data_IF_775784612825
#
_entry.id   IF_775784612825
#
_cell.length_a   1.000
_cell.length_b   1.000
_cell.length_c   1.000
_cell.angle_alpha   90.00
_cell.angle_beta   90.00
_cell.angle_gamma   90.00
#
_symmetry.space_group_name_H-M   'P 1'
#
loop_
_entity.id
_entity.type
_entity.pdbx_description
1 polymer ?
#
# COMPACT_ATOMS: atom_id res chain seq x y z
N UNK A 1 -54.78 -27.05 -0.40
CA UNK A 1 -53.51 -26.01 -0.19
C UNK A 1 -53.10 -25.52 -0.98
N UNK A 2 -53.86 -24.80 -1.96
CA UNK A 2 -52.69 -24.07 -3.01
C UNK A 2 -51.80 -23.04 -2.39
N UNK A 3 -50.44 -23.60 -2.92
CA UNK A 3 -49.47 -22.73 -1.92
C UNK A 3 -49.68 -21.46 -2.73
N UNK A 4 -49.71 -20.43 -2.22
CA UNK A 4 -50.17 -18.84 -2.94
C UNK A 4 -48.71 -18.80 -3.62
N UNK A 5 -48.94 -18.76 -4.84
CA UNK A 5 -48.13 -18.06 -5.97
C UNK A 5 -47.67 -16.50 -5.47
N UNK A 6 -48.16 -16.09 -4.94
CA UNK A 6 -47.48 -14.56 -4.31
C UNK A 6 -46.73 -15.02 -3.49
N UNK A 7 -46.55 -15.87 -2.17
CA UNK A 7 -45.53 -15.90 -1.41
C UNK A 7 -44.63 -16.64 -1.79
N UNK A 8 -44.84 -17.93 -2.85
CA UNK A 8 -43.54 -18.61 -3.79
C UNK A 8 -42.66 -17.77 -3.99
N UNK A 9 -43.54 -16.23 -4.88
CA UNK A 9 -42.50 -15.45 -5.47
C UNK A 9 -41.34 -14.61 -4.57
N UNK A 10 -41.98 -14.45 -3.36
CA UNK A 10 -41.62 -13.38 -2.40
C UNK A 10 -40.64 -14.32 -1.57
N UNK A 11 -40.26 -15.79 -1.20
CA UNK A 11 -39.73 -16.66 -1.12
C UNK A 11 -38.55 -16.93 -1.96
N UNK A 12 -38.63 -16.70 -3.20
CA UNK A 12 -37.44 -16.87 -4.79
C UNK A 12 -36.78 -15.59 -4.30
N UNK A 13 -37.26 -14.90 -4.60
CA UNK A 13 -36.51 -13.34 -4.59
C UNK A 13 -36.10 -13.24 -2.82
N UNK A 14 -36.68 -13.36 -1.89
CA UNK A 14 -35.68 -13.39 -0.78
C UNK A 14 -34.28 -14.41 -1.19
N UNK A 15 -34.49 -15.76 -1.11
CA UNK A 15 -33.60 -16.51 -1.41
C UNK A 15 -32.40 -15.88 -2.39
N UNK A 16 -33.09 -15.32 -3.34
CA UNK A 16 -32.01 -14.72 -4.55
C UNK A 16 -31.13 -13.71 -3.98
N UNK A 17 -31.85 -13.13 -3.08
CA UNK A 17 -30.94 -12.11 -2.39
C UNK A 17 -30.20 -12.19 -1.08
N UNK A 18 -30.55 -13.01 -0.63
CA UNK A 18 -29.37 -14.03 0.47
C UNK A 18 -28.24 -14.30 0.03
N UNK A 19 -28.51 -15.16 -1.36
CA UNK A 19 -27.66 -15.98 -2.05
C UNK A 19 -26.33 -14.73 -2.32
N UNK A 20 -26.74 -13.33 -2.88
CA UNK A 20 -26.32 -12.55 -3.64
C UNK A 20 -25.61 -12.05 -2.21
N UNK A 21 -25.97 -11.75 -1.19
CA UNK A 21 -25.23 -10.74 0.04
C UNK A 21 -24.31 -11.76 0.57
N UNK A 22 -24.67 -13.60 0.35
CA UNK A 22 -23.32 -14.27 1.09
C UNK A 22 -22.45 -13.92 -0.13
N UNK A 23 -22.18 -13.91 -1.42
CA UNK A 23 -21.50 -14.28 -2.49
C UNK A 23 -20.45 -13.10 -2.25
N UNK A 24 -21.48 -11.70 -2.37
CA UNK A 24 -20.48 -10.23 -1.64
C UNK A 24 -19.74 -10.51 -0.82
N UNK A 25 -20.35 -10.92 0.69
CA UNK A 25 -19.81 -11.17 2.10
C UNK A 25 -18.23 -12.46 1.52
N UNK A 26 -18.79 -13.24 0.63
CA UNK A 26 -17.48 -14.13 0.62
C UNK A 26 -15.90 -13.36 -0.07
N UNK A 27 -16.71 -12.52 -1.07
CA UNK A 27 -15.78 -12.00 -2.07
C UNK A 27 -15.04 -10.36 -1.21
N UNK A 28 -15.70 -10.33 -0.26
CA UNK A 28 -15.02 -9.27 0.28
C UNK A 28 -14.41 -9.36 1.76
N UNK A 29 -14.41 -10.82 2.28
CA UNK A 29 -13.51 -11.15 3.09
C UNK A 29 -12.72 -11.69 2.81
N UNK A 30 -12.55 -12.38 1.64
CA UNK A 30 -11.21 -13.02 0.32
C UNK A 30 -10.55 -12.35 0.51
N UNK A 31 -10.77 -10.88 -0.47
CA UNK A 31 -9.96 -9.69 -0.73
C UNK A 31 -9.42 -9.13 0.62
N UNK A 32 -10.32 -9.21 1.91
CA UNK A 32 -9.72 -8.57 3.30
C UNK A 32 -8.59 -9.66 3.96
N UNK A 33 -8.75 -11.23 3.40
CA UNK A 33 -7.64 -11.70 3.50
C UNK A 33 -6.42 -11.94 2.84
N UNK A 34 -6.67 -11.54 1.57
CA UNK A 34 -5.18 -11.19 0.77
C UNK A 34 -4.65 -10.27 0.81
N UNK A 35 -4.94 -9.34 1.19
CA UNK A 35 -4.31 -8.07 2.14
C UNK A 35 -4.10 -8.06 3.48
N UNK A 36 -5.01 -8.70 4.62
CA UNK A 36 -3.79 -9.38 5.71
C UNK A 36 -2.87 -10.25 5.85
N UNK A 37 -2.54 -11.38 5.11
CA UNK A 37 -2.05 -12.10 4.19
C UNK A 37 -0.86 -11.60 3.89
N UNK A 38 -0.75 -10.21 2.92
CA UNK A 38 0.02 -9.76 2.07
C UNK A 38 0.52 -8.26 2.66
N UNK A 39 0.83 -7.95 3.78
CA UNK A 39 0.19 -6.54 4.59
C UNK A 39 1.56 -5.64 3.75
N UNK A 40 2.36 -6.05 3.20
CA UNK A 40 3.45 -5.28 2.15
C UNK A 40 3.44 -5.31 0.69
N UNK A 41 2.29 -6.22 -0.07
CA UNK A 41 1.64 -6.03 -1.21
C UNK A 41 0.56 -5.14 -1.72
N UNK A 42 -0.14 -4.63 -0.64
CA UNK A 42 -1.28 -3.94 -1.01
C UNK A 42 -1.25 -3.15 -2.85
N UNK A 43 -0.16 -2.49 -2.83
CA UNK A 43 -0.37 -1.92 -3.64
C UNK A 43 -0.37 -2.99 -5.95
N UNK A 44 0.08 -3.81 -4.95
CA UNK A 44 -0.05 -4.89 -6.20
C UNK A 44 -0.91 -5.99 -6.31
N UNK A 45 -1.75 -5.66 -5.06
CA UNK A 45 -3.15 -6.55 -4.65
C UNK A 45 -4.69 -5.51 -5.45
N UNK A 46 -4.22 -4.27 -4.99
CA UNK A 46 -4.74 -3.13 -5.90
C UNK A 46 -4.78 -3.30 -7.09
N UNK A 47 -3.93 -2.92 -7.64
CA UNK A 47 -3.39 -3.44 -9.34
C UNK A 47 -4.22 -4.67 -9.90
N UNK A 48 -4.04 -5.36 -9.36
CA UNK A 48 -4.86 -6.94 -9.72
C UNK A 48 -6.58 -6.82 -9.52
N UNK A 49 -6.89 -6.34 -8.28
CA UNK A 49 -7.98 -6.65 -8.00
C UNK A 49 -9.17 -5.55 -7.90
N UNK A 50 -8.55 -4.45 -8.48
CA UNK A 50 -9.17 -2.90 -8.79
C UNK A 50 -10.64 -2.89 -8.59
N UNK A 51 -11.24 -3.64 -9.53
CA UNK A 51 -12.48 -4.19 -9.27
C UNK A 51 -13.78 -4.11 -8.19
N UNK A 52 -12.54 -5.04 -7.37
CA UNK A 52 -13.02 -5.83 -6.27
C UNK A 52 -13.05 -4.69 -5.02
N UNK A 53 -12.19 -3.11 -5.18
CA UNK A 53 -12.31 -2.39 -4.22
C UNK A 53 -13.46 -1.30 -4.77
N UNK A 54 -14.61 -2.02 -4.04
CA UNK A 54 -16.11 -1.19 -4.54
C UNK A 54 -16.67 -0.22 -2.95
N UNK A 55 -17.14 0.56 -3.29
CA UNK A 55 -17.90 0.68 -2.07
C UNK A 55 -18.62 -0.04 -0.88
N UNK A 56 -18.79 -1.48 -1.66
CA UNK A 56 -19.83 -2.45 -0.85
C UNK A 56 -18.42 -3.08 0.36
N UNK A 57 -17.25 -3.36 -0.26
CA UNK A 57 -15.96 -3.82 0.40
C UNK A 57 -15.64 -2.80 1.39
N UNK A 58 -15.95 -1.57 1.61
CA UNK A 58 -15.29 -0.23 2.80
C UNK A 58 -16.73 -0.37 3.75
N UNK A 59 -18.14 -0.35 3.19
CA UNK A 59 -19.05 -0.66 4.25
C UNK A 59 -18.74 -2.16 5.01
N UNK A 60 -18.38 -3.05 4.09
CA UNK A 60 -18.44 -4.74 4.75
C UNK A 60 -17.13 -4.22 5.61
N UNK A 61 -15.82 -3.51 6.07
CA UNK A 61 -14.85 -2.92 6.57
C UNK A 61 -15.50 -2.65 7.66
N UNK A 62 -16.48 -1.29 7.63
CA UNK A 62 -17.27 -0.87 8.67
C UNK A 62 -18.18 -1.50 9.32
N UNK A 63 -18.44 -2.40 8.91
CA UNK A 63 -19.37 -3.35 9.86
C UNK A 63 -18.42 -4.46 10.52
N UNK A 64 -17.44 -4.96 9.74
CA UNK A 64 -16.80 -5.59 10.31
C UNK A 64 -16.17 -4.57 11.95
N UNK A 65 -15.92 -3.42 11.69
CA UNK A 65 -15.16 -2.56 12.48
C UNK A 65 -16.04 -3.16 13.75
N UNK A 66 -17.88 -2.65 13.35
CA UNK A 66 -18.90 -2.35 14.54
C UNK A 66 -18.62 -3.92 15.08
N UNK A 67 -18.08 -5.26 14.43
CA UNK A 67 -18.30 -6.65 15.36
C UNK A 67 -17.15 -6.14 16.28
N UNK A 68 -15.75 -5.35 16.28
CA UNK A 68 -14.94 -5.61 17.23
C UNK A 68 -15.27 -4.81 18.51
N UNK A 69 -15.14 -5.69 19.96
CA UNK A 69 -15.17 -5.08 21.11
C UNK A 69 -13.42 -4.22 21.51
N UNK A 70 -12.80 -4.71 20.98
CA UNK A 70 -11.06 -3.53 21.21
C UNK A 70 -11.36 -2.67 20.52
N UNK A 71 -10.70 -1.48 21.07
CA UNK A 71 -10.78 -0.18 20.28
C UNK A 71 -9.36 -0.17 19.50
N UNK A 72 -8.60 -1.63 19.70
CA UNK A 72 -7.00 -1.28 18.69
C UNK A 72 -7.68 -2.31 17.77
N UNK A 73 -8.36 -3.46 17.53
CA UNK A 73 -8.95 -3.79 16.51
C UNK A 73 -9.70 -3.19 15.68
N UNK A 74 -10.73 -2.23 16.13
CA UNK A 74 -11.47 -1.26 15.48
C UNK A 74 -10.51 -0.09 14.58
N UNK A 75 -9.08 0.02 15.50
CA UNK A 75 -8.27 1.06 14.56
C UNK A 75 -7.34 0.60 13.78
N UNK A 76 -7.20 -0.68 13.97
CA UNK A 76 -6.40 -1.85 13.05
C UNK A 76 -7.37 -1.84 11.71
N UNK A 77 -8.92 -1.98 11.75
CA UNK A 77 -9.34 -1.83 10.42
C UNK A 77 -9.57 -0.39 9.68
N UNK A 78 -9.98 0.42 10.39
CA UNK A 78 -10.04 1.56 10.20
C UNK A 78 -8.57 2.24 9.80
N UNK A 79 -7.06 1.67 9.54
CA UNK A 79 -5.90 1.95 9.14
C UNK A 79 -5.82 1.52 8.00
N UNK A 80 -6.37 0.11 7.47
CA UNK A 80 -6.56 -0.89 6.81
C UNK A 80 -7.11 -0.40 5.86
N UNK A 81 -8.24 -0.02 6.07
CA UNK A 81 -9.15 1.03 4.98
C UNK A 81 -8.73 2.30 4.61
N UNK A 82 -8.06 3.32 5.37
CA UNK A 82 -7.54 4.29 5.06
C UNK A 82 -5.92 4.19 3.91
N UNK A 83 -5.05 2.91 3.99
CA UNK A 83 -4.25 2.32 3.16
C UNK A 83 -4.71 2.17 1.92
N UNK A 84 -5.95 1.25 2.55
CA UNK A 84 -6.44 0.73 0.52
C UNK A 84 -7.10 1.86 -0.27
N UNK A 85 -7.32 2.66 -0.30
CA UNK A 85 -8.43 4.28 -0.40
C UNK A 85 -7.15 4.68 -1.25
N UNK A 86 -5.76 4.86 -0.12
CA UNK A 86 -4.64 5.48 -1.00
C UNK A 86 -4.04 5.00 -1.67
N UNK A 87 -3.83 3.93 -1.48
CA UNK A 87 -3.12 2.71 -3.00
C UNK A 87 -4.29 2.85 -4.07
N UNK A 88 -5.61 2.65 -3.73
CA UNK A 88 -6.49 3.24 -5.10
C UNK A 88 -6.33 4.24 -5.78
N UNK A 89 -6.39 5.67 -4.96
CA UNK A 89 -6.74 7.03 -5.14
C UNK A 89 -5.16 6.85 -6.10
N UNK A 90 -4.37 6.80 -6.02
CA UNK A 90 -2.70 6.25 -6.18
C UNK A 90 -2.74 5.98 -7.81
N UNK A 91 -3.93 4.60 -7.84
CA UNK A 91 -3.37 3.90 -8.78
C UNK A 91 -4.33 4.53 -10.00
N UNK A 92 -5.65 5.01 -9.94
CA UNK A 92 -6.71 5.71 -10.63
C UNK A 92 -6.03 7.08 -11.26
N UNK A 93 -5.46 7.43 -10.24
CA UNK A 93 -4.69 8.44 -10.59
C UNK A 93 -3.48 8.68 -11.68
N UNK A 94 -3.04 7.41 -11.27
CA UNK A 94 -1.87 7.30 -12.17
C UNK A 94 -2.65 6.17 -13.93
N UNK A 95 -3.79 6.24 -13.41
CA UNK A 95 -4.14 5.29 -14.96
C UNK A 95 -4.93 6.83 -16.19
N UNK A 96 -4.84 7.65 -15.12
CA UNK A 96 -5.50 9.25 -16.11
C UNK A 96 -4.50 10.06 -16.84
N UNK A 97 -3.39 9.34 -16.72
CA UNK A 97 -2.22 9.80 -17.23
C UNK A 97 -1.40 9.33 -18.30
N UNK A 98 -1.87 9.07 -19.47
CA UNK A 98 -1.84 8.16 -20.35
C UNK A 98 -0.44 8.26 -21.35
N UNK A 99 0.01 9.64 -21.55
CA UNK A 99 1.31 10.30 -21.72
C UNK A 99 2.81 9.75 -20.71
N UNK A 100 2.39 9.50 -19.33
CA UNK A 100 3.26 8.78 -18.87
C UNK A 100 3.57 7.46 -19.00
N UNK A 101 2.34 6.90 -19.43
CA UNK A 101 2.66 4.87 -19.65
C UNK A 101 3.47 4.79 -20.74
N UNK A 102 3.49 5.40 -21.54
CA UNK A 102 3.90 4.89 -22.77
C UNK A 102 5.78 5.03 -22.49
N UNK A 103 6.18 6.21 -21.93
CA UNK A 103 7.30 5.97 -21.68
C UNK A 103 8.02 5.34 -20.03
N UNK A 104 6.65 4.92 -19.56
CA UNK A 104 7.59 3.96 -18.46
C UNK A 104 7.42 3.08 -18.66
N UNK A 105 6.42 2.10 -19.62
CA UNK A 105 6.60 0.86 -20.46
C UNK A 105 7.52 0.61 -20.75
N UNK A 106 8.54 1.60 -21.72
CA UNK A 106 9.60 1.55 -22.76
C UNK A 106 11.02 2.04 -21.35
N UNK A 107 10.51 2.34 -20.42
CA UNK A 107 12.25 2.20 -19.09
C UNK A 107 11.85 0.59 -18.55
N UNK A 108 10.32 0.55 -18.08
CA UNK A 108 10.09 -0.82 -18.13
C UNK A 108 10.78 -2.29 -18.57
N UNK A 109 10.61 -2.06 -20.28
CA UNK A 109 11.16 -2.91 -20.79
C UNK A 109 12.75 -2.89 -21.14
N UNK A 110 13.81 -1.72 -20.86
CA UNK A 110 14.58 -1.51 -20.60
C UNK A 110 15.20 -2.56 -19.61
N UNK A 111 14.87 -1.72 -18.36
CA UNK A 111 14.71 -2.96 -16.72
C UNK A 111 14.88 -4.67 -16.96
N UNK A 112 13.80 -4.43 -17.76
CA UNK A 112 13.73 -6.75 -18.34
C UNK A 112 14.58 -7.04 -19.03
N UNK A 113 15.00 -5.99 -20.18
CA UNK A 113 15.79 -6.42 -21.09
C UNK A 113 17.78 -6.36 -20.41
N UNK A 114 17.88 -5.93 -19.42
CA UNK A 114 18.76 -5.69 -18.77
C UNK A 114 20.07 -7.74 -18.77
N UNK A 115 20.90 -7.11 -18.58
CA UNK A 115 22.05 -8.32 -18.86
C UNK A 115 21.79 -9.33 -17.77
N UNK A 116 21.52 -8.86 -16.39
CA UNK A 116 21.49 -9.37 -15.11
C UNK A 116 20.70 -9.14 -14.25
N UNK A 117 20.30 -9.49 -13.16
CA UNK A 117 18.77 -9.40 -12.71
C UNK A 117 19.93 -8.41 -11.62
N UNK A 118 20.85 -8.02 -11.46
CA UNK A 118 21.49 -7.47 -10.40
C UNK A 118 21.81 -6.25 -11.08
N UNK A 119 21.87 -5.91 -12.27
CA UNK A 119 21.94 -4.54 -12.70
C UNK A 119 20.60 -4.34 -13.29
N UNK A 120 19.64 -4.99 -13.24
CA UNK A 120 18.30 -4.59 -13.24
C UNK A 120 17.64 -3.72 -11.93
N UNK A 121 18.43 -4.66 -10.78
CA UNK A 121 18.25 -4.05 -9.43
C UNK A 121 18.65 -2.79 -8.96
N UNK A 122 20.11 -2.50 -9.80
CA UNK A 122 20.84 -1.26 -9.90
C UNK A 122 20.35 0.03 -10.80
N UNK A 123 19.87 -0.58 -11.94
CA UNK A 123 19.17 0.45 -12.59
C UNK A 123 17.46 1.14 -12.27
N UNK A 124 16.90 0.01 -10.98
CA UNK A 124 16.08 0.90 -10.51
C UNK A 124 16.49 1.28 -9.23
N UNK A 125 17.62 1.04 -8.46
CA UNK A 125 17.94 2.18 -7.44
C UNK A 125 18.40 3.34 -7.97
N UNK A 126 19.18 3.47 -9.53
CA UNK A 126 19.52 4.79 -10.26
C UNK A 126 18.22 5.58 -10.60
N UNK A 127 17.35 5.06 -10.94
CA UNK A 127 16.11 5.84 -11.44
C UNK A 127 15.36 6.15 -10.19
N UNK A 128 15.34 5.56 -9.00
CA UNK A 128 14.90 6.48 -7.52
C UNK A 128 16.35 7.36 -7.68
N UNK A 129 17.22 7.67 -7.37
CA UNK A 129 17.97 8.67 -7.37
C UNK A 129 17.81 10.20 -8.33
N UNK A 130 17.55 9.95 -9.44
CA UNK A 130 17.25 10.62 -10.21
C UNK A 130 15.88 11.18 -10.29
N UNK A 131 14.92 10.65 -9.36
CA UNK A 131 13.79 10.64 -9.55
C UNK A 131 12.41 10.27 -10.68
N UNK A 132 13.21 9.28 -11.43
CA UNK A 132 12.55 8.85 -12.56
C UNK A 132 11.81 7.55 -12.10
N UNK A 133 11.88 7.14 -11.09
CA UNK A 133 11.20 5.87 -10.73
C UNK A 133 10.07 6.44 -10.23
N UNK A 134 9.22 7.29 -11.15
CA UNK A 134 7.68 7.76 -11.11
C UNK A 134 6.41 6.47 -11.03
N UNK A 135 5.43 7.09 -10.19
CA UNK A 135 4.16 6.31 -10.16
C UNK A 135 3.74 5.56 -11.61
N UNK A 136 3.82 5.79 -12.95
CA UNK A 136 3.52 5.17 -13.83
C UNK A 136 4.88 3.26 -13.73
N UNK A 137 5.72 4.23 -13.72
CA UNK A 137 6.78 3.00 -13.76
C UNK A 137 6.13 1.94 -12.62
N UNK A 138 6.23 2.69 -11.43
CA UNK A 138 6.20 1.56 -10.06
C UNK A 138 4.74 1.05 -10.61
N UNK A 139 3.60 1.54 -11.37
CA UNK A 139 2.51 0.37 -11.58
C UNK A 139 2.72 -0.39 -12.32
N UNK A 140 3.75 -0.56 -13.39
CA UNK A 140 3.90 -1.47 -14.36
C UNK A 140 5.13 -2.74 -13.68
N UNK A 141 5.92 -2.08 -12.84
CA UNK A 141 6.36 -3.44 -11.92
C UNK A 141 5.50 -3.91 -10.77
N UNK A 142 4.70 -3.37 -10.33
CA UNK A 142 3.41 -3.97 -9.19
C UNK A 142 2.56 -4.82 -10.01
N UNK A 143 2.33 -4.44 -11.24
CA UNK A 143 1.78 -5.02 -12.41
C UNK A 143 1.98 -6.47 -12.72
N UNK A 144 3.26 -6.51 -13.26
CA UNK A 144 3.91 -7.66 -13.35
C UNK A 144 4.12 -8.61 -12.21
N UNK A 145 5.07 -8.19 -11.39
CA UNK A 145 4.82 -8.89 -10.48
C UNK A 145 3.46 -9.71 -9.45
N UNK A 146 1.98 -9.40 -9.33
CA UNK A 146 1.31 -9.74 -9.66
C UNK A 146 0.68 -10.44 -10.18
N UNK A 147 0.83 -10.85 -11.39
CA UNK A 147 0.59 -11.18 -12.54
C UNK A 147 1.57 -12.08 -12.59
N UNK A 148 2.95 -12.44 -12.11
CA UNK A 148 4.08 -13.26 -12.16
C UNK A 148 3.54 -14.28 -11.00
N UNK A 149 3.08 -13.41 -9.85
CA UNK A 149 3.19 -14.44 -8.45
C UNK A 149 2.18 -15.69 -8.79
N UNK A 150 0.52 -14.51 -9.42
CA UNK A 150 -0.22 -15.64 -9.76
C UNK A 150 -0.07 -16.88 -11.11
N UNK A 151 0.70 -16.53 -11.84
CA UNK A 151 0.64 -17.13 -12.67
C UNK A 151 1.43 -18.60 -13.01
N UNK A 152 0.38 -20.00 -13.19
CA UNK A 152 0.86 -21.56 -12.87
C UNK A 152 1.67 -21.75 -14.05
N UNK A 153 1.77 -20.94 -14.99
CA UNK A 153 2.76 -21.78 -16.01
C UNK A 153 3.82 -20.94 -16.30
N UNK A 154 4.50 -19.76 -15.23
CA UNK A 154 5.69 -19.10 -15.15
C UNK A 154 6.63 -20.07 -14.55
N UNK A 155 8.00 -20.09 -14.79
CA UNK A 155 8.70 -21.04 -14.65
C UNK A 155 9.41 -20.16 -13.28
N UNK A 156 10.03 -20.72 -11.74
CA UNK A 156 10.08 -20.41 -10.89
C UNK A 156 10.86 -18.86 -10.53
N UNK A 157 12.00 -19.40 -11.80
CA UNK A 157 12.90 -18.21 -11.94
C UNK A 157 12.66 -16.85 -12.80
N UNK A 158 11.79 -17.08 -13.74
CA UNK A 158 10.66 -15.91 -14.00
C UNK A 158 10.25 -15.07 -13.09
N UNK A 159 9.46 -15.58 -11.81
CA UNK A 159 9.13 -15.43 -10.58
C UNK A 159 10.02 -14.91 -9.53
N UNK A 160 11.33 -15.19 -9.38
CA UNK A 160 12.62 -14.56 -8.85
C UNK A 160 13.06 -13.33 -9.37
N UNK A 161 13.16 -13.36 -10.28
CA UNK A 161 13.48 -12.18 -11.44
C UNK A 161 12.42 -11.24 -10.96
N UNK A 162 11.18 -11.71 -11.23
CA UNK A 162 10.44 -10.41 -11.12
C UNK A 162 9.93 -10.34 -9.45
N UNK A 163 10.37 -11.28 -8.23
CA UNK A 163 10.47 -10.53 -6.91
C UNK A 163 11.30 -9.89 -6.67
N UNK A 164 12.72 -10.39 -7.44
CA UNK A 164 13.81 -9.51 -6.93
C UNK A 164 13.84 -7.71 -7.69
N UNK A 165 13.24 -7.50 -8.69
CA UNK A 165 12.63 -6.14 -9.52
C UNK A 165 12.31 -5.15 -8.68
N UNK A 166 10.94 -6.20 -8.09
CA UNK A 166 9.84 -5.24 -6.92
C UNK A 166 10.50 -5.24 -5.75
N UNK A 167 11.38 -6.10 -5.17
CA UNK A 167 11.90 -5.57 -3.71
C UNK A 167 12.90 -5.07 -4.13
N UNK A 168 13.64 -4.95 -5.00
CA UNK A 168 14.31 -3.14 -5.38
C UNK A 168 13.62 -1.87 -5.50
N UNK A 169 12.67 -1.83 -6.24
CA UNK A 169 11.67 -1.04 -6.04
C UNK A 169 11.06 -0.58 -4.96
N UNK A 170 10.35 -1.17 -4.23
CA UNK A 170 10.15 -1.46 -2.84
C UNK A 170 11.34 -0.45 -1.99
N UNK A 171 12.41 -1.13 -2.24
CA UNK A 171 13.55 -0.61 -1.37
C UNK A 171 13.84 0.59 -1.79
N UNK A 172 13.68 0.98 -2.67
CA UNK A 172 14.18 1.90 -3.24
C UNK A 172 13.28 3.43 -2.75
N UNK A 173 12.27 3.25 -2.70
CA UNK A 173 10.77 3.81 -2.48
C UNK A 173 11.13 4.64 -1.35
N UNK A 174 11.16 3.27 -0.26
CA UNK A 174 11.88 3.46 1.11
C UNK A 174 13.02 4.08 1.63
N UNK A 175 13.84 4.17 0.60
CA UNK A 175 15.13 4.85 0.44
C UNK A 175 14.78 6.35 0.03
N UNK A 176 14.03 7.07 -0.68
CA UNK A 176 13.53 8.27 -1.09
C UNK A 176 12.52 8.84 -0.38
N UNK A 177 11.88 8.27 0.71
CA UNK A 177 11.75 8.87 2.04
C UNK A 177 12.18 9.87 2.33
N UNK A 178 12.08 11.13 2.92
CA UNK A 178 12.91 11.52 4.12
C UNK A 178 13.24 11.58 4.84
N UNK A 179 14.34 11.43 5.55
CA UNK A 179 15.17 11.28 7.12
C UNK A 179 13.86 11.48 8.21
N UNK A 180 13.16 13.01 8.02
CA UNK A 180 12.06 13.13 8.94
C UNK A 180 10.69 12.32 8.95
N UNK A 181 10.81 11.37 7.75
CA UNK A 181 9.38 10.18 7.36
C UNK A 181 9.36 9.56 8.39
N UNK A 182 11.07 8.79 8.17
CA UNK A 182 11.29 8.02 8.85
C UNK A 182 11.36 7.64 9.79
N UNK A 183 11.74 9.01 10.76
CA UNK A 183 11.61 9.35 12.09
C UNK A 183 10.23 9.14 12.70
N UNK A 184 9.54 10.05 12.14
CA UNK A 184 8.23 9.76 12.39
C UNK A 184 7.22 8.94 12.41
N UNK A 185 7.52 8.05 11.63
CA UNK A 185 7.16 6.69 11.32
C UNK A 185 7.91 5.17 12.51
N UNK A 186 9.00 6.31 12.72
CA UNK A 186 10.00 5.72 14.43
C UNK A 186 8.89 5.63 15.72
N UNK A 187 8.52 7.08 15.35
CA UNK A 187 8.63 7.57 16.75
C UNK A 187 7.08 7.47 17.22
N UNK A 188 6.05 7.56 15.96
CA UNK A 188 5.10 6.87 16.01
C UNK A 188 4.93 5.42 16.89
N UNK A 189 5.39 4.65 16.26
CA UNK A 189 5.79 3.32 16.76
C UNK A 189 5.88 3.13 17.98
N UNK A 190 6.35 4.17 18.48
CA UNK A 190 6.85 3.48 20.15
C UNK A 190 5.88 4.00 21.34
N UNK A 191 5.47 2.72 21.70
CA UNK A 191 4.10 2.93 22.63
C UNK A 191 3.76 3.92 23.82
N UNK A 192 4.88 3.90 24.49
CA UNK A 192 5.48 4.33 26.03
C UNK A 192 5.71 6.06 25.42
N UNK A 193 5.21 7.08 26.13
CA UNK A 193 4.95 8.46 25.87
C UNK A 193 7.14 8.76 26.49
N UNK A 194 6.92 8.98 27.53
CA UNK A 194 8.61 8.87 27.78
C UNK A 194 9.73 8.37 26.88
N UNK A 195 9.84 7.25 26.22
CA UNK A 195 10.32 6.25 25.27
C UNK A 195 10.59 7.29 24.48
N UNK A 196 9.04 7.60 23.63
CA UNK A 196 8.86 8.94 22.59
C UNK A 196 9.64 10.13 22.46
N UNK A 197 9.55 10.81 23.95
CA UNK A 197 10.19 11.70 24.46
C UNK A 197 10.99 11.56 24.15
N UNK A 198 12.31 11.04 24.68
CA UNK A 198 13.88 10.40 24.78
C UNK A 198 14.01 10.09 23.45
N UNK A 199 13.55 9.05 22.49
CA UNK A 199 13.92 9.57 21.35
C UNK A 199 13.78 10.22 20.16
N UNK A 200 12.62 11.52 20.38
CA UNK A 200 12.63 12.55 19.78
C UNK A 200 13.90 13.48 20.20
N UNK A 201 13.96 13.70 21.65
CA UNK A 201 15.24 14.46 22.00
C UNK A 201 16.37 14.09 21.63
N UNK A 202 16.97 12.41 21.41
CA UNK A 202 17.99 12.28 21.00
C UNK A 202 18.34 12.49 19.81
N UNK A 203 17.06 12.74 18.50
CA UNK A 203 16.98 12.84 16.82
C UNK A 203 17.41 14.29 16.88
N UNK A 204 16.33 15.33 18.16
CA UNK A 204 17.32 16.87 17.92
C UNK A 204 18.96 17.19 18.23
N UNK A 205 19.59 15.82 19.00
CA UNK A 205 20.33 16.16 19.66
C UNK A 205 21.50 15.54 18.90
N UNK A 206 22.09 15.66 17.43
CA UNK A 206 23.57 14.77 16.94
C UNK A 206 24.48 14.93 18.02
N UNK A 207 25.44 14.22 18.83
CA UNK A 207 25.86 13.79 19.81
C UNK A 207 27.27 14.67 18.91
N UNK A 208 28.17 14.93 19.97
CA UNK A 208 29.22 15.62 19.17
C UNK A 208 30.18 14.75 17.79
N UNK A 209 30.73 15.56 17.28
CA UNK A 209 31.28 14.88 15.60
C UNK A 209 32.26 14.02 16.21
N UNK A 210 32.90 14.03 17.39
CA UNK A 210 34.29 12.82 17.59
C UNK A 210 33.27 11.49 18.24
N UNK A 211 32.63 11.38 18.41
CA UNK A 211 31.66 10.21 18.91
C UNK A 211 31.43 9.40 17.39
N UNK A 212 31.42 8.06 17.45
CA UNK A 212 30.81 7.38 16.73
C UNK A 212 29.47 7.39 16.60
N UNK A 213 29.10 8.02 15.53
CA UNK A 213 27.85 8.38 15.05
C UNK A 213 26.89 6.83 14.94
N UNK A 214 26.11 6.57 15.55
CA UNK A 214 25.40 5.05 14.59
C UNK A 214 24.68 5.32 13.40
N UNK A 215 25.14 4.58 12.16
CA UNK A 215 25.25 4.94 11.14
C UNK A 215 23.47 4.89 10.87
N UNK A 216 22.57 4.23 11.67
CA UNK A 216 21.16 4.11 11.83
C UNK A 216 20.66 5.77 12.44
N UNK A 217 21.01 6.24 12.91
CA UNK A 217 20.33 7.24 13.76
C UNK A 217 19.96 8.39 12.67
N UNK A 218 18.72 8.78 12.90
CA UNK A 218 18.01 9.78 12.21
C UNK A 218 17.69 10.82 12.69
N UNK A 219 18.98 11.42 12.50
CA UNK A 219 19.29 13.38 13.00
C UNK A 219 18.24 14.29 12.53
N UNK A 220 17.72 15.26 12.87
CA UNK A 220 17.29 16.52 12.06
C UNK A 220 17.07 17.52 12.85
N UNK A 221 16.36 18.39 12.53
CA UNK A 221 16.38 19.74 13.22
C UNK A 221 14.81 20.01 13.74
N UNK A 222 14.32 21.05 15.16
CA UNK A 222 12.91 20.62 14.83
C UNK A 222 11.90 21.65 14.04
N UNK A 223 12.86 22.70 13.19
CA UNK A 223 12.10 23.42 11.83
C UNK A 223 12.13 22.03 10.67
N UNK A 224 12.89 21.40 10.50
CA UNK A 224 12.92 20.42 9.55
C UNK A 224 11.59 19.75 9.45
N UNK A 225 11.98 19.12 10.78
CA UNK A 225 10.31 18.30 11.31
C UNK A 225 9.03 18.58 11.33
N UNK A 226 8.90 19.99 11.75
CA UNK A 226 8.03 20.72 11.71
C UNK A 226 7.68 20.87 10.36
N UNK A 227 8.21 21.61 9.69
CA UNK A 227 8.05 21.24 8.20
C UNK A 227 7.19 19.95 7.39
N UNK A 228 7.61 19.29 7.81
CA UNK A 228 7.07 18.02 7.16
C UNK A 228 5.59 17.41 7.51
N UNK A 229 5.73 17.42 9.16
CA UNK A 229 4.38 17.00 10.01
C UNK A 229 3.57 18.02 9.40
N UNK A 230 3.53 19.43 8.89
CA UNK A 230 2.59 20.55 8.41
C UNK A 230 2.38 19.80 7.23
N UNK A 231 3.40 19.83 5.90
CA UNK A 231 3.00 19.06 5.00
C UNK A 231 2.09 17.78 5.10
N UNK A 232 2.23 17.20 6.10
CA UNK A 232 1.73 15.79 6.27
C UNK A 232 0.33 16.05 6.66
N UNK A 233 -0.02 16.77 7.79
CA UNK A 233 -1.41 17.37 7.95
C UNK A 233 -2.36 18.00 6.59
N UNK A 234 -1.64 18.91 6.31
CA UNK A 234 -2.29 19.52 4.88
C UNK A 234 -2.41 18.97 4.01
N UNK A 235 -1.27 17.56 3.89
CA UNK A 235 -2.29 16.57 2.94
C UNK A 235 -3.17 15.48 3.19
N UNK A 236 -3.16 15.23 4.94
CA UNK A 236 -4.53 14.55 4.96
C UNK A 236 -5.86 15.20 5.38
N UNK A 237 -5.27 16.78 5.01
CA UNK A 237 -7.19 17.73 5.35
C UNK A 237 -7.55 17.49 4.04
N UNK A 238 -6.53 17.88 3.17
CA UNK A 238 -6.60 17.44 1.34
C UNK A 238 -7.73 16.59 1.33
N UNK A 239 -7.09 15.37 1.50
CA UNK A 239 -7.20 14.34 0.79
C UNK A 239 -8.86 14.06 1.90
N UNK A 240 -9.66 14.82 3.15
CA UNK A 240 -10.75 14.84 3.48
C UNK A 240 -11.85 15.33 2.80
N UNK A 241 -11.32 16.24 2.23
CA UNK A 241 -12.88 17.74 1.44
C UNK A 241 -12.86 16.76 -0.14
N UNK A 242 -12.87 15.32 -0.14
CA UNK A 242 -13.04 14.76 -1.49
C UNK A 242 -13.60 13.15 -1.09
#
# INVERSE_FOLDING_TARGET
METDPTLKQKFASLAAKVKRIDEEMEKNSQLLKEIQDNPTDLNAIVTKRRKDFTGEFFRYLTLLSETYDALEDRDAIARLATRCLSAISAFDRTLENVETLDAAQAKFDEILNSPSVDVACENIKSLAKTKELDSSLILFINSAWAAAKDSTHMKNEVKEIMYRIYKATKSSLRSMAPKEIKLLKHLLNIADPEERFSALATAFCPGDEREAKDPYALYTTPKELHKWIKIMLDAYHLNKED
#
